data_IF_743548906586
#
_entry.id   IF_743548906586
#
_cell.length_a   1.000
_cell.length_b   1.000
_cell.length_c   1.000
_cell.angle_alpha   90.00
_cell.angle_beta   90.00
_cell.angle_gamma   90.00
#
_symmetry.space_group_name_H-M   'P 1'
#
loop_
_entity.id
_entity.type
_entity.pdbx_description
1 polymer ?
#
# COMPACT_ATOMS: atom_id res chain seq x y z
N UNK A 1 7.90 -29.04 7.28
CA UNK A 1 7.69 -27.57 7.10
C UNK A 1 7.68 -27.00 5.88
N UNK A 2 6.79 -26.39 5.33
CA UNK A 2 7.04 -25.10 4.08
C UNK A 2 7.50 -23.68 4.60
N UNK A 3 8.23 -23.37 3.83
CA UNK A 3 9.22 -21.76 3.93
C UNK A 3 9.09 -21.16 2.76
N UNK A 4 9.35 -19.76 3.11
CA UNK A 4 9.50 -18.46 1.91
C UNK A 4 10.99 -19.27 1.64
N UNK A 5 11.04 -18.97 -0.05
CA UNK A 5 12.19 -19.29 -0.05
C UNK A 5 12.78 -17.89 -1.16
N UNK A 6 14.05 -17.64 -1.22
CA UNK A 6 14.61 -16.67 -2.12
C UNK A 6 14.53 -17.08 -3.84
N UNK A 7 14.72 -16.01 -4.22
CA UNK A 7 14.55 -16.45 -5.76
C UNK A 7 15.49 -17.03 -6.21
N UNK A 8 15.67 -17.70 -7.63
CA UNK A 8 17.20 -18.23 -8.28
C UNK A 8 17.41 -17.18 -9.37
N UNK A 9 18.81 -16.69 -9.75
CA UNK A 9 19.30 -16.91 -11.20
C UNK A 9 18.81 -18.04 -11.96
N UNK A 10 19.23 -17.34 -13.67
CA UNK A 10 19.29 -18.49 -14.57
C UNK A 10 20.42 -19.71 -14.25
N UNK A 11 21.28 -19.32 -13.66
CA UNK A 11 22.40 -20.13 -13.40
C UNK A 11 22.10 -21.24 -12.15
N UNK A 12 20.80 -21.08 -11.63
CA UNK A 12 20.19 -21.80 -10.76
C UNK A 12 21.09 -21.29 -9.36
N UNK A 13 21.60 -20.25 -9.33
CA UNK A 13 22.52 -19.47 -7.49
C UNK A 13 21.41 -19.17 -6.93
N UNK A 14 21.36 -18.78 -5.81
CA UNK A 14 20.21 -17.91 -4.72
C UNK A 14 20.21 -16.33 -5.51
N UNK A 15 19.30 -16.48 -5.76
CA UNK A 15 19.08 -14.07 -5.70
C UNK A 15 18.66 -13.61 -4.31
N UNK A 16 19.28 -13.10 -3.73
CA UNK A 16 19.18 -12.58 -2.21
C UNK A 16 18.16 -10.91 -2.51
N UNK A 17 18.18 -10.37 -3.77
CA UNK A 17 17.36 -9.44 -3.94
C UNK A 17 15.65 -9.57 -4.12
N UNK A 18 15.34 -10.74 -4.10
CA UNK A 18 14.02 -11.20 -4.42
C UNK A 18 13.65 -12.03 -3.84
N UNK A 19 12.38 -11.68 -3.49
CA UNK A 19 10.98 -13.55 -3.47
C UNK A 19 10.29 -13.32 -3.90
N UNK A 20 9.53 -14.13 -4.83
CA UNK A 20 8.51 -14.14 -5.35
C UNK A 20 7.04 -15.07 -5.17
N UNK A 21 6.50 -14.16 -4.09
CA UNK A 21 5.23 -15.02 -3.51
C UNK A 21 4.40 -16.15 -4.56
N UNK A 22 4.40 -17.22 -4.15
CA UNK A 22 3.57 -17.93 -4.52
C UNK A 22 3.90 -18.19 -6.18
N UNK A 23 4.77 -17.87 -6.55
CA UNK A 23 6.07 -18.31 -7.92
C UNK A 23 5.36 -19.11 -9.06
N UNK A 24 5.81 -19.59 -9.88
CA UNK A 24 5.28 -20.29 -10.85
C UNK A 24 4.00 -21.53 -10.25
N UNK A 25 3.67 -21.50 -9.08
CA UNK A 25 2.94 -22.49 -8.64
C UNK A 25 1.58 -21.68 -8.13
N UNK A 26 1.59 -20.60 -8.34
CA UNK A 26 -0.69 -20.21 -7.77
C UNK A 26 -0.61 -19.23 -9.35
N UNK A 27 -1.52 -19.03 -9.54
CA UNK A 27 -2.30 -17.95 -10.72
C UNK A 27 -2.60 -17.35 -10.09
N UNK A 28 -2.65 -16.84 -9.11
CA UNK A 28 -2.95 -15.99 -8.27
C UNK A 28 -2.08 -15.23 -7.57
N UNK A 29 -2.17 -14.09 -7.26
CA UNK A 29 -1.53 -13.33 -6.23
C UNK A 29 -1.96 -13.42 -5.16
N UNK A 30 -0.39 -13.63 -4.16
CA UNK A 30 -0.61 -14.05 -2.86
C UNK A 30 -0.59 -12.84 -1.59
N UNK A 31 -1.93 -13.06 -0.47
CA UNK A 31 -2.07 -11.94 0.43
C UNK A 31 -0.56 -11.86 1.93
N UNK A 32 -0.18 -10.73 1.72
CA UNK A 32 0.52 -10.60 2.67
C UNK A 32 -0.10 -10.07 4.06
N UNK A 33 -0.82 -10.72 5.18
CA UNK A 33 -0.99 -10.37 6.05
C UNK A 33 -0.62 -10.34 7.47
N UNK A 34 -1.18 -9.26 8.65
CA UNK A 34 -0.39 -9.00 9.54
C UNK A 34 0.62 -8.16 9.64
N UNK A 35 0.98 -7.23 8.18
CA UNK A 35 1.85 -6.32 8.12
C UNK A 35 1.89 -5.14 9.74
N UNK A 36 3.02 -5.39 10.43
CA UNK A 36 2.83 -4.16 11.30
C UNK A 36 3.19 -2.86 10.30
N UNK A 37 2.75 -2.00 10.82
CA UNK A 37 3.03 -0.23 10.13
C UNK A 37 4.53 -0.31 9.97
N UNK A 38 5.05 -0.07 8.62
CA UNK A 38 6.44 0.56 8.48
C UNK A 38 6.70 1.93 8.76
N UNK A 39 7.71 2.52 8.82
CA UNK A 39 8.05 3.20 9.08
C UNK A 39 8.22 4.08 7.86
N UNK A 40 7.58 5.48 7.75
CA UNK A 40 7.22 6.42 6.33
C UNK A 40 8.25 7.63 6.73
N UNK A 41 9.40 7.54 5.96
CA UNK A 41 10.33 8.36 5.65
C UNK A 41 11.20 8.42 4.84
N UNK A 42 12.24 8.99 4.28
CA UNK A 42 12.85 8.95 2.93
C UNK A 42 14.09 8.01 2.58
N UNK A 43 14.38 6.95 4.08
CA UNK A 43 15.42 5.70 4.51
C UNK A 43 14.95 5.12 4.41
N UNK A 44 13.58 4.99 4.34
CA UNK A 44 12.69 3.33 4.88
C UNK A 44 12.88 2.39 4.13
N UNK A 45 12.87 1.31 4.00
CA UNK A 45 12.90 -0.10 3.72
C UNK A 45 11.87 -0.99 3.90
N UNK A 46 11.03 -0.64 5.18
CA UNK A 46 10.17 -1.27 5.57
C UNK A 46 8.84 -1.59 5.00
N UNK A 47 7.79 -2.70 4.95
CA UNK A 47 7.37 -2.75 4.30
C UNK A 47 5.85 -1.98 5.05
N UNK A 48 4.94 -0.98 3.66
CA UNK A 48 3.86 -0.28 4.47
C UNK A 48 2.48 -1.26 4.37
N UNK A 49 1.25 -0.87 5.03
CA UNK A 49 0.17 -1.73 5.04
C UNK A 49 -1.03 -0.83 4.71
N UNK A 50 -2.20 -1.47 4.66
CA UNK A 50 -3.26 -0.63 3.88
C UNK A 50 -3.55 0.54 5.05
N UNK A 51 -3.86 0.48 6.47
CA UNK A 51 -4.39 1.03 7.50
C UNK A 51 -3.40 2.48 7.01
N UNK A 52 -1.78 2.64 6.96
CA UNK A 52 -1.23 3.77 6.73
C UNK A 52 -1.16 4.07 5.50
N UNK A 53 -1.47 3.55 4.19
CA UNK A 53 -1.99 4.25 3.04
C UNK A 53 -3.17 4.90 3.30
N UNK A 54 -4.58 4.65 4.20
CA UNK A 54 -5.86 4.94 3.82
C UNK A 54 -5.50 6.02 5.33
N UNK A 55 -4.46 6.67 5.97
CA UNK A 55 -4.52 7.84 6.44
C UNK A 55 -4.50 9.31 5.76
N UNK A 56 -3.21 8.72 4.94
CA UNK A 56 -2.48 9.55 4.29
C UNK A 56 -3.64 10.60 3.39
N UNK A 57 -4.78 9.93 2.29
CA UNK A 57 -6.03 10.60 2.00
C UNK A 57 -7.38 10.97 2.71
N UNK A 58 -7.00 9.78 3.97
CA UNK A 58 -8.28 11.69 5.18
C UNK A 58 -7.12 13.16 5.51
N UNK A 59 -6.60 12.36 5.36
CA UNK A 59 -5.15 13.71 6.25
C UNK A 59 -5.64 14.90 4.86
N UNK A 60 -5.41 14.68 3.60
CA UNK A 60 -5.90 15.83 2.40
C UNK A 60 -7.05 15.73 2.46
N UNK A 61 -7.81 14.61 2.30
CA UNK A 61 -9.76 15.18 2.67
C UNK A 61 -10.12 16.46 3.38
N UNK A 62 -9.67 15.96 4.49
CA UNK A 62 -8.89 16.58 6.20
C UNK A 62 -8.90 18.22 5.64
N UNK A 63 -7.97 18.38 4.58
CA UNK A 63 -7.31 19.84 4.18
C UNK A 63 -8.51 20.26 2.91
N UNK A 64 -8.88 19.24 1.98
CA UNK A 64 -9.77 19.80 1.33
C UNK A 64 -11.49 20.55 1.98
N UNK A 65 -11.39 19.95 3.02
CA UNK A 65 -12.82 20.33 4.16
C UNK A 65 -13.73 19.74 2.76
N UNK A 66 -15.09 20.91 3.22
CA UNK A 66 -16.16 20.76 2.13
C UNK A 66 -16.87 18.93 1.70
N UNK A 67 -17.15 18.52 3.05
CA UNK A 67 -17.54 17.17 2.87
C UNK A 67 -16.48 15.93 2.11
N UNK A 68 -15.10 16.20 1.75
CA UNK A 68 -14.06 15.37 1.08
C UNK A 68 -13.94 14.30 2.07
N UNK A 69 -13.78 13.55 1.43
CA UNK A 69 -13.56 12.17 2.27
C UNK A 69 -12.91 11.41 1.52
N UNK A 70 -12.32 10.19 2.36
CA UNK A 70 -11.43 8.97 1.65
C UNK A 70 -12.06 7.65 2.38
N UNK A 71 -13.35 6.66 1.20
CA UNK A 71 -13.62 5.98 2.22
C UNK A 71 -13.03 4.74 0.78
N UNK A 72 -12.78 3.42 1.51
CA UNK A 72 -12.41 2.33 0.95
C UNK A 72 -11.56 2.09 -0.43
N UNK A 73 -11.02 3.17 -0.27
CA UNK A 73 -9.63 3.18 -1.30
C UNK A 73 -10.42 4.02 -2.33
N UNK A 74 -11.71 4.80 -2.09
CA UNK A 74 -12.02 5.75 -3.38
C UNK A 74 -11.50 7.03 -2.92
N UNK A 75 -11.56 8.22 -3.40
CA UNK A 75 -10.77 9.42 -3.09
C UNK A 75 -12.82 10.21 -3.15
N UNK A 76 -13.37 10.94 -2.46
CA UNK A 76 -14.67 11.85 -2.66
C UNK A 76 -14.13 13.03 -2.53
N UNK A 77 -13.71 13.89 -3.71
CA UNK A 77 -13.58 15.43 -3.47
C UNK A 77 -14.65 16.11 -3.26
N UNK A 78 -14.41 17.31 -2.09
CA UNK A 78 -15.46 18.42 -2.08
C UNK A 78 -16.91 18.52 -3.10
N UNK A 79 -17.69 18.46 -2.20
CA UNK A 79 -19.37 18.72 -2.37
C UNK A 79 -19.60 20.09 -2.34
N UNK A 80 -19.22 21.15 -3.34
CA UNK A 80 -19.50 22.45 -2.97
C UNK A 80 -20.35 22.85 -3.80
N UNK A 81 -21.83 23.34 -3.02
CA UNK A 81 -22.96 23.67 -3.35
C UNK A 81 -23.15 25.37 -3.21
N UNK A 82 -23.10 26.28 -4.33
CA UNK A 82 -23.03 27.59 -4.86
C UNK A 82 -21.95 28.28 -4.08
N UNK A 83 -20.84 28.84 -4.93
CA UNK A 83 -19.67 29.91 -4.10
C UNK A 83 -18.66 29.85 -3.30
N UNK A 84 -19.14 28.85 -2.01
CA UNK A 84 -17.98 28.59 -1.45
C UNK A 84 -17.58 27.38 -1.21
N UNK A 85 -16.64 27.06 -1.92
CA UNK A 85 -15.22 26.24 -1.95
C UNK A 85 -13.72 26.54 -1.81
N UNK A 86 -13.34 27.23 -0.25
CA UNK A 86 -12.39 27.27 0.21
C UNK A 86 -11.30 26.42 0.63
N UNK A 87 -10.43 26.44 -0.25
CA UNK A 87 -9.18 25.29 -1.05
C UNK A 87 -8.49 26.18 0.53
#
# INVERSE_FOLDING_TARGET
MRSVLYDKNADTTVNYTSITLGGNKSEGLVALLNVKDGKINADSHDAINGSQINKIPQDVANYFGGDAAFENGTFKGPQCSLIYCFC
#
